data_IF_223481620615
#
_entry.id   IF_223481620615
#
_cell.length_a   1.000
_cell.length_b   1.000
_cell.length_c   1.000
_cell.angle_alpha   90.00
_cell.angle_beta   90.00
_cell.angle_gamma   90.00
#
_symmetry.space_group_name_H-M   'P 1'
#
loop_
_entity.id
_entity.type
_entity.pdbx_description
1 polymer ?
#
# COMPACT_ATOMS: atom_id res chain seq x y z
N UNK A 1 28.50 1.61 11.90
CA UNK A 1 27.23 1.36 11.19
C UNK A 1 26.40 1.52 11.45
N UNK A 2 25.28 2.67 11.55
CA UNK A 2 23.90 2.99 11.96
C UNK A 2 23.45 1.00 11.83
N UNK A 3 22.63 0.75 13.05
CA UNK A 3 22.31 -0.40 13.18
C UNK A 3 20.70 -0.28 12.49
N UNK A 4 20.61 -0.88 11.33
CA UNK A 4 19.39 -0.78 10.47
C UNK A 4 18.30 -1.32 11.20
N UNK A 5 17.86 -0.91 12.37
CA UNK A 5 16.62 -1.26 13.02
C UNK A 5 15.47 -1.68 11.25
N UNK A 6 14.96 -3.35 11.61
CA UNK A 6 14.35 -4.37 11.01
C UNK A 6 12.72 -3.31 11.51
N UNK A 7 11.92 -3.04 10.39
CA UNK A 7 10.51 -2.69 9.96
C UNK A 7 9.61 -2.94 11.56
N UNK A 8 10.01 -4.85 11.34
CA UNK A 8 9.50 -5.54 12.73
C UNK A 8 9.86 -4.57 14.02
N UNK A 9 10.82 -4.31 14.24
CA UNK A 9 10.97 -3.86 15.69
C UNK A 9 10.71 -2.49 15.65
N UNK A 10 10.48 -1.04 14.53
CA UNK A 10 10.06 0.00 14.77
C UNK A 10 8.16 -0.76 14.89
N UNK A 11 7.82 -1.69 13.87
CA UNK A 11 6.37 -1.73 14.10
C UNK A 11 6.60 -2.08 16.20
N UNK A 12 7.27 -2.86 16.43
CA UNK A 12 6.84 -3.04 17.88
C UNK A 12 6.70 -2.02 18.84
N UNK A 13 7.61 -0.95 18.93
CA UNK A 13 7.93 0.25 19.35
C UNK A 13 6.25 0.80 19.40
N UNK A 14 5.50 0.97 18.18
CA UNK A 14 4.22 1.31 17.95
C UNK A 14 3.46 0.91 18.86
N UNK A 15 3.16 -0.50 19.61
CA UNK A 15 2.49 -1.70 19.38
C UNK A 15 3.11 -1.44 21.07
N UNK A 16 1.71 -0.89 21.69
CA UNK A 16 1.66 -0.58 23.45
C UNK A 16 0.99 -1.88 24.03
N UNK A 17 1.19 -2.11 25.41
CA UNK A 17 0.84 -3.35 26.03
C UNK A 17 -0.70 -3.16 26.23
N UNK A 18 -1.14 -1.31 26.63
CA UNK A 18 -2.01 -1.41 26.72
C UNK A 18 -3.45 -1.43 25.81
N UNK A 19 -2.79 -1.56 24.90
CA UNK A 19 -3.93 -1.59 23.57
C UNK A 19 -4.23 -3.20 23.23
N UNK A 20 -3.10 -3.99 23.95
CA UNK A 20 -3.59 -5.59 23.98
C UNK A 20 -5.16 -5.70 24.94
N UNK A 21 -4.29 -4.96 26.42
CA UNK A 21 -5.19 -4.93 27.35
C UNK A 21 -6.50 -4.51 27.28
N UNK A 22 -6.98 -3.29 26.72
CA UNK A 22 -7.99 -3.11 26.30
C UNK A 22 -8.62 -3.90 25.13
N UNK A 23 -8.26 -4.21 24.22
CA UNK A 23 -8.82 -4.88 23.02
C UNK A 23 -9.15 -6.94 23.87
N UNK A 24 -8.36 -6.95 25.01
CA UNK A 24 -9.25 -8.26 25.70
C UNK A 24 -10.14 -7.97 26.22
N UNK A 25 -10.58 -6.64 26.65
CA UNK A 25 -11.42 -6.34 27.75
C UNK A 25 -12.69 -5.47 26.80
N UNK A 26 -12.50 -5.23 25.67
CA UNK A 26 -13.28 -4.70 24.32
C UNK A 26 -14.43 -5.76 24.04
N UNK A 27 -16.00 -5.56 23.90
CA UNK A 27 -16.81 -5.93 23.71
C UNK A 27 -16.36 -6.73 22.25
N UNK A 28 -16.52 -7.73 21.53
CA UNK A 28 -16.05 -8.86 20.04
C UNK A 28 -16.74 -7.49 18.96
N UNK A 29 -17.87 -6.77 19.07
CA UNK A 29 -18.24 -5.97 18.30
C UNK A 29 -18.18 -4.44 18.16
N UNK A 30 -17.26 -4.37 19.04
CA UNK A 30 -16.58 -2.96 19.15
C UNK A 30 -15.71 -2.36 18.43
N UNK A 31 -15.35 -1.43 18.06
CA UNK A 31 -14.42 -0.89 17.07
C UNK A 31 -13.08 -0.83 17.53
N UNK A 32 -12.09 -1.44 16.76
CA UNK A 32 -10.57 -1.49 17.37
C UNK A 32 -10.04 0.07 16.57
N UNK A 33 -9.00 0.33 17.35
CA UNK A 33 -8.54 1.64 16.87
C UNK A 33 -7.11 1.19 15.99
N UNK A 34 -6.95 1.18 15.15
CA UNK A 34 -5.59 0.67 14.24
C UNK A 34 -4.61 2.21 14.66
N UNK A 35 -3.30 1.40 15.27
CA UNK A 35 -2.39 2.26 15.18
C UNK A 35 -1.30 2.42 14.01
N UNK A 36 -1.65 1.16 13.01
CA UNK A 36 -0.43 0.67 11.88
C UNK A 36 -1.69 0.38 11.12
N UNK A 37 -1.52 0.79 9.94
CA UNK A 37 -2.18 0.24 8.34
C UNK A 37 -1.05 0.29 7.26
N UNK A 38 -1.33 -1.06 6.67
CA UNK A 38 -0.72 -0.74 5.44
C UNK A 38 -1.57 -1.32 4.39
N UNK A 39 -2.11 -0.50 3.09
CA UNK A 39 -2.73 -0.75 2.22
C UNK A 39 -2.55 -0.72 0.94
N UNK A 40 -2.85 -1.89 -0.02
CA UNK A 40 -2.45 -1.50 -1.42
C UNK A 40 -4.08 -1.37 -1.99
N UNK A 41 -3.86 -0.32 -2.79
CA UNK A 41 -5.15 0.28 -3.68
C UNK A 41 -5.12 -1.06 -4.81
N UNK A 42 -3.97 -0.85 -5.85
CA UNK A 42 -3.96 -1.77 -6.89
C UNK A 42 -2.63 -2.51 -6.74
N UNK A 43 -2.77 -3.41 -8.09
CA UNK A 43 -1.73 -4.11 -8.23
C UNK A 43 -1.16 -3.38 -9.64
N UNK A 44 -1.50 -2.38 -10.13
CA UNK A 44 -0.70 -1.81 -11.04
C UNK A 44 0.71 -1.79 -10.94
N UNK A 45 1.55 -2.08 -11.69
CA UNK A 45 2.78 -1.95 -11.50
C UNK A 45 3.40 -2.05 -12.97
N UNK A 46 4.45 -1.56 -13.14
CA UNK A 46 5.32 -1.18 -14.71
C UNK A 46 6.53 -2.12 -14.52
N UNK A 47 7.30 -3.06 -13.58
CA UNK A 47 8.38 -3.81 -13.79
C UNK A 47 7.54 -5.22 -13.11
N UNK A 48 8.72 -5.80 -13.75
CA UNK A 48 8.89 -7.06 -13.35
C UNK A 48 9.89 -7.84 -12.89
N UNK A 49 9.40 -7.58 -11.60
CA UNK A 49 11.07 -7.84 -10.33
C UNK A 49 11.06 -9.41 -10.08
N UNK A 50 12.33 -9.63 -10.28
CA UNK A 50 12.35 -10.93 -9.43
C UNK A 50 11.64 -12.27 -8.64
N UNK A 51 11.30 -10.96 -7.63
CA UNK A 51 10.65 -11.68 -6.59
C UNK A 51 9.23 -11.51 -6.12
N UNK A 52 8.96 -10.85 -7.45
CA UNK A 52 7.12 -10.70 -7.47
C UNK A 52 6.79 -11.64 -8.26
N UNK A 53 5.54 -11.30 -8.38
CA UNK A 53 4.54 -12.26 -9.52
C UNK A 53 3.41 -11.51 -9.85
N UNK A 54 2.47 -12.13 -10.70
CA UNK A 54 1.56 -11.65 -11.28
C UNK A 54 0.14 -11.27 -10.59
N UNK A 55 0.11 -11.73 -8.87
CA UNK A 55 -0.98 -11.53 -8.11
C UNK A 55 -0.70 -9.73 -7.61
N UNK A 56 0.78 -9.79 -7.50
CA UNK A 56 0.87 -7.89 -7.44
C UNK A 56 1.83 -7.22 -8.26
N UNK A 57 1.53 -7.79 -9.60
CA UNK A 57 2.05 -6.73 -11.08
C UNK A 57 1.61 -7.24 -12.24
N UNK A 58 0.97 -6.37 -12.52
CA UNK A 58 0.18 -6.22 -14.28
C UNK A 58 1.08 -5.70 -14.79
N UNK A 59 2.61 -5.65 -15.07
CA UNK A 59 3.70 -6.20 -15.83
C UNK A 59 3.74 -7.65 -16.30
N UNK A 60 3.68 -8.04 -15.01
CA UNK A 60 3.55 -10.19 -15.52
C UNK A 60 2.38 -10.18 -15.51
N UNK A 61 1.45 -9.78 -15.68
CA UNK A 61 -0.16 -10.53 -16.18
C UNK A 61 0.04 -10.09 -17.87
N UNK A 62 0.95 -8.67 -17.87
CA UNK A 62 0.70 -8.45 -19.87
C UNK A 62 2.17 -9.68 -20.48
N UNK A 63 3.05 -9.98 -19.62
CA UNK A 63 4.21 -10.38 -20.39
C UNK A 63 3.31 -11.84 -20.33
N UNK A 64 2.78 -12.65 -19.46
CA UNK A 64 2.34 -14.08 -19.61
C UNK A 64 1.12 -13.67 -20.85
N UNK A 65 0.52 -12.87 -20.51
CA UNK A 65 -0.21 -12.87 -21.72
C UNK A 65 -0.04 -12.69 -22.75
N UNK A 66 1.47 -12.12 -23.53
CA UNK A 66 2.42 -11.91 -24.55
C UNK A 66 2.77 -13.29 -24.97
N UNK A 67 3.77 -13.66 -24.17
CA UNK A 67 4.69 -14.48 -24.53
C UNK A 67 4.39 -15.94 -23.65
N UNK A 68 2.77 -16.05 -22.81
CA UNK A 68 2.62 -17.61 -22.55
C UNK A 68 3.06 -17.34 -21.16
N UNK A 69 2.53 -18.80 -20.33
CA UNK A 69 2.76 -19.04 -19.10
C UNK A 69 4.45 -19.74 -19.05
N UNK A 70 4.99 -19.44 -17.67
CA UNK A 70 6.55 -19.93 -17.52
C UNK A 70 6.10 -21.31 -17.14
N UNK A 71 6.28 -22.37 -17.99
CA UNK A 71 6.10 -23.75 -17.54
C UNK A 71 7.51 -24.25 -16.85
N UNK A 72 8.57 -23.47 -17.09
CA UNK A 72 9.64 -23.94 -16.02
C UNK A 72 9.87 -23.56 -14.88
N UNK A 73 9.16 -22.81 -14.21
CA UNK A 73 8.85 -22.29 -12.91
C UNK A 73 8.00 -23.12 -12.29
N UNK A 74 8.94 -23.30 -11.25
CA UNK A 74 7.80 -24.19 -10.05
C UNK A 74 7.46 -23.43 -8.79
N UNK A 75 6.21 -23.04 -9.23
CA UNK A 75 5.62 -22.40 -8.19
C UNK A 75 5.25 -23.42 -6.58
N UNK A 76 5.31 -22.44 -5.54
CA UNK A 76 4.50 -23.22 -4.04
C UNK A 76 2.99 -23.58 -4.13
N UNK A 77 2.68 -24.08 -5.24
CA UNK A 77 1.66 -24.45 -5.87
C UNK A 77 0.15 -23.47 -6.00
N UNK A 78 0.85 -22.37 -5.84
CA UNK A 78 -0.52 -21.38 -6.30
C UNK A 78 -0.46 -20.83 -7.66
N UNK A 79 0.34 -21.59 -8.47
CA UNK A 79 -0.22 -21.21 -10.34
C UNK A 79 0.39 -19.79 -10.40
N UNK A 80 1.27 -19.22 -9.75
CA UNK A 80 1.10 -17.43 -9.93
C UNK A 80 1.45 -17.20 -11.47
N UNK A 81 2.50 -18.12 -12.04
CA UNK A 81 2.45 -17.88 -13.29
C UNK A 81 1.95 -18.96 -14.35
N UNK A 82 0.83 -19.43 -14.44
CA UNK A 82 0.37 -19.72 -15.32
C UNK A 82 -0.78 -18.54 -16.05
N UNK A 83 -1.03 -19.18 -17.14
CA UNK A 83 -2.06 -18.05 -17.94
C UNK A 83 -3.80 -18.55 -17.63
N UNK A 84 -3.94 -19.40 -16.73
CA UNK A 84 -5.43 -19.92 -15.94
C UNK A 84 -5.70 -19.43 -14.74
N UNK A 85 -4.73 -18.61 -13.86
CA UNK A 85 -4.37 -18.06 -12.71
C UNK A 85 -5.65 -17.21 -12.45
N UNK A 86 -6.14 -16.80 -11.62
CA UNK A 86 -7.19 -15.85 -11.78
C UNK A 86 -6.87 -14.57 -11.57
N UNK A 87 -5.81 -14.32 -10.78
CA UNK A 87 -4.91 -13.15 -11.05
C UNK A 87 -4.34 -12.68 -12.41
N UNK A 88 -4.46 -13.42 -13.34
CA UNK A 88 -4.12 -12.88 -15.31
C UNK A 88 -5.63 -12.33 -15.60
N UNK A 89 -6.67 -12.07 -14.83
CA UNK A 89 -7.66 -10.99 -15.13
C UNK A 89 -7.50 -9.84 -15.09
N UNK A 90 -8.02 -9.35 -15.97
CA UNK A 90 -7.83 -7.77 -15.65
C UNK A 90 -7.70 -7.14 -14.64
N UNK A 91 -6.45 -5.90 -14.29
CA UNK A 91 -6.66 -5.37 -13.42
C UNK A 91 -8.07 -4.49 -13.34
N UNK A 92 -8.29 -4.35 -11.69
CA UNK A 92 -9.28 -3.71 -11.14
C UNK A 92 -10.11 -2.74 -12.14
N UNK A 93 -11.18 -2.59 -11.45
CA UNK A 93 -12.17 -1.79 -11.92
C UNK A 93 -11.80 -0.25 -11.33
N UNK A 94 -12.22 0.77 -11.97
CA UNK A 94 -11.96 2.33 -11.93
C UNK A 94 -12.15 2.24 -10.49
N UNK A 95 -11.30 3.41 -9.79
CA UNK A 95 -11.53 3.58 -8.32
C UNK A 95 -13.09 3.80 -7.74
N UNK A 96 -13.81 4.11 -8.43
CA UNK A 96 -14.63 4.62 -8.52
C UNK A 96 -15.84 3.33 -8.38
N UNK A 97 -15.88 2.24 -8.63
CA UNK A 97 -16.45 0.96 -8.97
C UNK A 97 -16.10 0.26 -7.68
N UNK A 98 -14.70 0.33 -7.21
CA UNK A 98 -14.07 -0.51 -5.95
C UNK A 98 -14.57 -0.20 -4.47
N UNK A 99 -15.51 -1.04 -4.04
CA UNK A 99 -16.75 -0.73 -3.18
C UNK A 99 -15.30 -0.53 -1.54
N UNK A 100 -14.15 -1.10 -1.64
CA UNK A 100 -13.46 -1.03 -0.32
C UNK A 100 -12.76 -0.17 -0.90
N UNK A 101 -11.97 0.59 -1.67
CA UNK A 101 -11.39 2.30 -1.63
C UNK A 101 -12.55 3.01 -1.85
N UNK A 102 -13.80 2.95 -1.55
CA UNK A 102 -14.97 4.21 -1.22
C UNK A 102 -14.99 3.25 0.27
N UNK A 103 -14.57 2.47 0.84
CA UNK A 103 -15.00 1.85 2.00
C UNK A 103 -13.62 2.77 2.89
N UNK A 104 -12.92 2.09 2.33
CA UNK A 104 -11.56 2.81 3.35
C UNK A 104 -11.67 4.60 3.18
N UNK A 105 -12.22 5.41 1.91
CA UNK A 105 -11.97 6.63 2.43
C UNK A 105 -13.13 6.98 3.26
N UNK A 106 -14.15 6.97 3.45
CA UNK A 106 -14.88 6.81 4.54
C UNK A 106 -14.79 6.57 5.51
N UNK A 107 -14.17 5.43 5.72
CA UNK A 107 -13.07 4.72 7.16
C UNK A 107 -12.51 6.33 7.76
N UNK A 108 -11.27 6.37 6.72
CA UNK A 108 -10.15 7.77 6.74
C UNK A 108 -11.14 8.84 7.32
N UNK A 109 -12.13 9.42 6.81
CA UNK A 109 -12.83 10.82 6.97
C UNK A 109 -13.44 10.19 8.52
N UNK A 110 -14.06 9.60 9.12
CA UNK A 110 -14.88 8.67 10.14
C UNK A 110 -13.77 8.64 11.17
N UNK A 111 -12.45 9.21 11.25
CA UNK A 111 -11.88 8.65 12.63
C UNK A 111 -10.74 7.76 11.89
N UNK A 112 -9.94 7.35 11.16
CA UNK A 112 -8.98 6.17 11.35
C UNK A 112 -8.08 7.09 11.30
N UNK A 113 -8.01 7.70 10.60
CA UNK A 113 -6.78 9.00 10.58
C UNK A 113 -6.73 9.93 11.65
N UNK A 114 -7.22 9.83 12.58
CA UNK A 114 -7.01 10.16 14.04
C UNK A 114 -6.01 9.73 14.80
N UNK A 115 -6.27 8.18 14.96
CA UNK A 115 -5.66 7.37 15.54
C UNK A 115 -4.68 6.63 14.93
N UNK A 116 -4.39 6.55 13.58
CA UNK A 116 -3.03 6.21 12.93
C UNK A 116 -1.89 6.76 13.51
N UNK A 117 -0.83 5.95 14.11
CA UNK A 117 0.74 6.39 14.17
C UNK A 117 1.78 6.23 13.04
N UNK A 118 0.76 5.46 11.93
CA UNK A 118 1.69 5.43 10.61
C UNK A 118 0.30 4.65 9.64
N UNK A 119 0.62 5.65 8.32
CA UNK A 119 -0.32 4.88 7.25
C UNK A 119 1.29 4.10 6.10
N UNK A 120 1.47 3.32 5.68
CA UNK A 120 1.93 2.80 4.45
C UNK A 120 1.32 2.34 3.17
N UNK A 121 1.76 2.58 2.33
CA UNK A 121 0.97 2.25 0.88
C UNK A 121 2.07 1.48 -0.26
N UNK A 122 1.32 0.36 -0.40
CA UNK A 122 1.92 -0.81 -0.97
C UNK A 122 1.27 -1.33 -1.85
N UNK A 123 1.59 -2.07 -2.91
CA UNK A 123 0.58 -2.71 -3.71
C UNK A 123 1.83 -3.25 -5.15
N UNK A 124 1.38 -2.75 -6.40
CA UNK A 124 1.97 -2.93 -7.40
C UNK A 124 2.95 -1.62 -7.41
N UNK A 125 2.88 -0.39 -7.89
CA UNK A 125 3.41 0.40 -7.82
C UNK A 125 2.55 1.50 -7.22
N UNK A 126 2.76 2.41 -6.26
CA UNK A 126 2.09 2.93 -5.39
C UNK A 126 1.65 4.25 -6.25
N UNK A 127 2.72 4.96 -6.57
CA UNK A 127 2.90 6.32 -7.45
C UNK A 127 1.90 6.14 -8.61
N UNK A 128 1.75 4.94 -9.17
CA UNK A 128 0.79 4.84 -10.83
C UNK A 128 -0.53 4.80 -10.00
N UNK A 129 -1.02 4.81 -9.02
CA UNK A 129 -2.67 4.75 -8.34
C UNK A 129 -2.97 6.32 -7.06
N UNK A 130 -4.11 6.68 -7.80
CA UNK A 130 -4.91 7.99 -8.39
C UNK A 130 -4.81 8.31 -6.26
N UNK A 131 -5.39 7.24 -5.23
CA UNK A 131 -5.82 7.34 -3.93
C UNK A 131 -4.32 7.41 -3.27
N UNK A 132 -3.02 7.21 -3.74
CA UNK A 132 -1.79 7.53 -2.91
C UNK A 132 -1.71 8.89 -2.89
N UNK A 133 -1.58 9.40 -4.46
CA UNK A 133 -2.03 11.19 -4.70
C UNK A 133 -3.20 11.79 -3.75
N UNK A 134 -4.43 11.30 -3.69
CA UNK A 134 -5.11 11.45 -2.33
C UNK A 134 -4.55 11.64 -1.29
N UNK A 135 -3.95 10.70 -0.35
CA UNK A 135 -3.37 10.67 0.54
C UNK A 135 -2.64 12.18 0.75
N UNK A 136 -1.40 12.16 -0.45
CA UNK A 136 -0.63 13.26 -0.26
C UNK A 136 -1.65 14.73 0.00
N UNK A 137 -2.63 14.79 -0.79
CA UNK A 137 -2.89 15.67 -0.79
C UNK A 137 -3.83 16.08 0.91
N UNK A 138 -4.07 14.95 1.25
CA UNK A 138 -4.91 15.04 2.20
C UNK A 138 -3.79 15.40 3.14
N UNK A 139 -2.64 15.08 3.64
CA UNK A 139 -1.59 15.34 4.74
C UNK A 139 -1.32 16.44 4.19
N UNK A 140 -1.28 17.16 2.81
CA UNK A 140 -1.10 18.93 2.39
C UNK A 140 -2.25 19.52 3.23
N UNK A 141 -3.44 19.13 2.98
CA UNK A 141 -4.54 19.96 3.86
C UNK A 141 -4.04 19.72 5.10
N UNK A 142 -3.69 19.04 6.63
CA UNK A 142 -3.99 18.05 7.22
C UNK A 142 -2.79 18.44 8.27
N UNK A 143 -1.73 19.65 8.11
CA UNK A 143 -0.04 19.42 8.22
C UNK A 143 -0.06 18.65 9.91
N UNK A 144 -0.93 19.56 10.73
CA UNK A 144 -1.12 18.99 12.19
C UNK A 144 -1.22 17.50 11.99
N UNK A 145 -1.67 17.14 11.87
CA UNK A 145 -2.12 15.44 11.98
C UNK A 145 -1.22 14.64 11.03
N UNK A 146 -0.29 15.24 10.16
CA UNK A 146 0.26 14.63 9.88
C UNK A 146 1.46 14.81 10.50
N UNK A 147 2.15 15.38 11.66
CA UNK A 147 3.54 15.75 11.85
C UNK A 147 3.47 14.58 13.08
N UNK A 148 1.90 14.25 13.74
CA UNK A 148 1.92 12.82 14.24
C UNK A 148 1.74 11.24 13.77
N UNK A 149 1.14 11.77 12.19
CA UNK A 149 1.49 10.20 11.70
C UNK A 149 2.61 9.85 10.72
N UNK A 150 3.60 9.04 10.34
CA UNK A 150 4.03 8.56 9.56
C UNK A 150 3.22 7.97 8.10
N UNK A 151 4.08 8.76 7.07
CA UNK A 151 3.47 8.48 5.94
C UNK A 151 4.56 7.63 5.43
N UNK A 152 4.65 6.31 4.93
CA UNK A 152 5.17 5.78 3.97
C UNK A 152 5.18 5.13 2.52
N UNK A 153 5.81 5.10 1.79
CA UNK A 153 5.73 4.34 0.47
C UNK A 153 6.21 3.42 0.01
N UNK A 154 6.21 2.39 -0.73
CA UNK A 154 6.83 0.98 -0.92
C UNK A 154 6.67 1.45 -2.48
N UNK A 155 7.60 2.29 -3.47
CA UNK A 155 8.01 2.61 -4.48
C UNK A 155 9.24 2.05 -5.03
N UNK A 156 8.97 1.37 -6.64
CA UNK A 156 10.15 1.48 -7.60
C UNK A 156 10.61 2.34 -7.89
N UNK A 157 10.36 3.58 -7.49
CA UNK A 157 10.55 5.08 -8.14
C UNK A 157 10.69 5.32 -9.76
N UNK A 158 10.15 4.16 -10.45
CA UNK A 158 10.29 4.10 -11.88
C UNK A 158 9.02 4.69 -12.56
N UNK A 159 9.13 5.81 -12.28
CA UNK A 159 7.28 6.36 -13.06
C UNK A 159 7.70 6.37 -14.71
N UNK A 160 6.35 6.10 -15.16
CA UNK A 160 6.09 6.04 -16.55
C UNK A 160 7.12 7.41 -17.36
N UNK A 161 6.29 8.66 -16.61
CA UNK A 161 6.83 9.80 -17.33
C UNK A 161 7.92 10.38 -15.82
N UNK A 162 9.06 11.10 -15.94
CA UNK A 162 9.77 12.24 -15.71
C UNK A 162 9.05 12.94 -14.35
N UNK A 163 7.45 13.35 -14.87
CA UNK A 163 7.03 14.24 -14.54
C UNK A 163 5.89 13.91 -12.90
N UNK A 164 5.63 12.45 -13.07
CA UNK A 164 5.67 11.59 -11.81
C UNK A 164 6.30 11.79 -10.76
N UNK A 165 7.89 11.39 -11.08
CA UNK A 165 8.54 11.28 -9.80
C UNK A 165 8.99 13.36 -9.49
N UNK A 166 8.84 13.80 -10.17
CA UNK A 166 9.05 15.28 -9.92
C UNK A 166 7.54 15.56 -8.64
N UNK A 167 6.55 15.28 -9.60
CA UNK A 167 5.59 15.64 -8.47
C UNK A 167 5.95 14.51 -7.17
N UNK A 168 5.98 13.33 -7.32
CA UNK A 168 6.41 12.70 -6.08
C UNK A 168 7.30 13.55 -5.08
N UNK A 169 8.24 14.60 -5.79
CA UNK A 169 9.61 15.02 -5.01
C UNK A 169 8.81 16.17 -4.57
N UNK A 170 8.09 16.59 -5.05
CA UNK A 170 7.41 18.26 -5.11
C UNK A 170 6.18 17.68 -3.44
N UNK A 171 5.68 16.67 -3.71
CA UNK A 171 4.55 16.78 -2.50
C UNK A 171 5.14 15.78 -1.32
N UNK A 172 6.29 15.63 -1.53
CA UNK A 172 7.06 14.41 -0.34
C UNK A 172 7.48 15.70 0.64
N UNK A 173 7.98 16.80 -0.22
CA UNK A 173 8.72 17.97 0.57
C UNK A 173 7.47 18.61 1.54
N UNK A 174 6.26 18.70 1.39
CA UNK A 174 5.20 19.08 1.97
C UNK A 174 4.73 18.35 3.08
N UNK A 175 4.88 16.93 2.95
CA UNK A 175 4.03 16.16 3.94
C UNK A 175 5.16 15.58 5.18
N UNK A 176 5.09 16.13 6.75
CA UNK A 176 6.10 16.43 7.45
C UNK A 176 6.89 15.09 7.89
N UNK A 177 6.66 14.38 7.91
CA UNK A 177 6.46 12.66 8.31
C UNK A 177 6.93 11.84 6.95
N UNK A 178 7.42 12.01 6.06
CA UNK A 178 7.18 11.31 4.61
C UNK A 178 8.28 10.06 4.71
N UNK A 179 8.03 9.00 4.52
CA UNK A 179 9.08 7.75 3.58
C UNK A 179 9.22 7.18 2.98
#
# INVERSE_FOLDING_TARGET
GKDHISDRVFKTEIFKDEDVKKSTEMPWDDNVMLRTLEISFDRACNLKCSYCNPAFSTAWVKDINTYGAYQNIQSDGRGHFLDTAPWAEPAAKKEEDNPYIQAFHQWWENGLADNLEEIRITGGEPIMHPGTWRLFDWFQQNPERGRQMRFAINSNLSPQTPKVLDKLIDKSWSVPNFE
#
